data_IF_502667248236
#
_entry.id   IF_502667248236
#
_cell.length_a   1.000
_cell.length_b   1.000
_cell.length_c   1.000
_cell.angle_alpha   90.00
_cell.angle_beta   90.00
_cell.angle_gamma   90.00
#
_symmetry.space_group_name_H-M   'P 1'
#
loop_
_entity.id
_entity.type
_entity.pdbx_description
1 polymer ?
#
# COMPACT_ATOMS: atom_id res chain seq x y z
N UNK A 1 -4.70 -7.11 6.30
CA UNK A 1 -6.06 -7.00 6.56
C UNK A 1 -6.32 -7.28 5.32
N UNK A 2 -6.90 -8.77 5.13
CA UNK A 2 -7.06 -9.29 3.87
C UNK A 2 -8.45 -9.04 3.33
N UNK A 3 -9.40 -7.87 4.00
CA UNK A 3 -10.51 -7.39 3.57
C UNK A 3 -10.52 -5.92 3.35
N UNK A 4 -11.89 -5.02 3.46
CA UNK A 4 -11.84 -3.75 3.22
C UNK A 4 -10.80 -3.09 4.50
N UNK A 5 -10.60 -1.64 4.52
CA UNK A 5 -10.20 -0.64 5.26
C UNK A 5 -10.78 0.52 5.11
N UNK A 6 -11.51 0.99 6.75
CA UNK A 6 -11.84 2.77 6.48
C UNK A 6 -11.00 3.61 6.21
N UNK A 7 -11.60 4.72 6.04
CA UNK A 7 -10.70 5.89 6.70
C UNK A 7 -9.37 6.02 7.41
N UNK A 8 -7.99 6.83 6.41
CA UNK A 8 -7.07 6.80 6.90
C UNK A 8 -6.18 5.40 7.54
N UNK A 9 -6.17 4.99 6.65
CA UNK A 9 -5.37 3.47 7.01
C UNK A 9 -4.08 3.69 7.32
N UNK A 10 -3.20 3.12 7.58
CA UNK A 10 -1.52 3.55 8.39
C UNK A 10 -1.72 4.69 9.03
N UNK A 11 -3.01 5.47 9.54
CA UNK A 11 -2.60 6.60 10.04
C UNK A 11 -1.13 7.08 11.05
N UNK A 12 -0.52 7.86 11.11
CA UNK A 12 0.89 8.47 11.79
C UNK A 12 1.31 6.94 11.85
N UNK A 13 2.23 6.42 10.60
CA UNK A 13 2.23 5.09 10.86
C UNK A 13 4.45 5.30 10.95
N UNK A 14 4.29 4.87 11.77
CA UNK A 14 5.99 5.17 12.33
C UNK A 14 7.31 4.01 11.79
N UNK A 15 6.48 3.17 11.27
CA UNK A 15 7.75 1.96 10.12
C UNK A 15 6.47 0.73 9.64
N UNK A 16 6.96 -0.43 9.08
CA UNK A 16 6.10 -1.23 8.66
C UNK A 16 5.59 -1.34 7.35
N UNK A 17 4.58 -2.50 6.90
CA UNK A 17 4.11 -2.42 5.91
C UNK A 17 2.59 -2.87 6.37
N UNK A 18 1.68 -2.39 5.98
CA UNK A 18 0.41 -2.54 6.06
C UNK A 18 -0.34 -2.94 4.36
N UNK A 19 -0.69 -4.18 4.34
CA UNK A 19 -1.42 -4.78 2.94
C UNK A 19 -2.81 -5.02 3.18
N UNK A 20 -3.63 -3.94 2.21
CA UNK A 20 -5.23 -4.29 1.83
C UNK A 20 -5.60 -4.88 0.75
N UNK A 21 -6.24 -5.95 0.91
CA UNK A 21 -6.61 -6.75 -0.17
C UNK A 21 -8.24 -6.04 -0.53
N UNK A 22 -8.73 -5.57 0.30
CA UNK A 22 -9.97 -5.13 -0.43
C UNK A 22 -10.48 -3.22 -0.45
N UNK A 23 -11.24 -2.95 -0.18
CA UNK A 23 -11.08 -1.64 -0.46
C UNK A 23 -10.46 -0.48 0.33
N UNK A 24 -10.31 0.53 -0.11
CA UNK A 24 -9.18 1.04 0.86
C UNK A 24 -10.06 2.91 1.49
N UNK A 25 -10.29 2.99 2.05
CA UNK A 25 -10.56 4.61 2.50
C UNK A 25 -9.64 5.56 2.64
N UNK A 26 -10.36 7.13 2.80
CA UNK A 26 -9.29 8.18 1.96
C UNK A 26 -8.76 8.29 3.01
N UNK A 27 -7.69 9.16 2.13
CA UNK A 27 -6.48 9.74 3.34
C UNK A 27 -5.77 8.69 4.17
N UNK A 28 -5.18 7.39 3.41
CA UNK A 28 -4.35 6.54 3.25
C UNK A 28 -2.68 7.46 3.56
N UNK A 29 -2.16 6.61 4.90
CA UNK A 29 -0.74 7.12 5.52
C UNK A 29 -0.61 8.58 5.73
N UNK A 30 -1.96 9.09 6.13
CA UNK A 30 -1.87 10.78 6.57
C UNK A 30 -1.08 10.61 7.83
N UNK A 31 -0.04 11.58 7.97
CA UNK A 31 1.42 12.01 8.74
C UNK A 31 1.91 10.67 9.22
N UNK A 32 2.08 9.88 8.03
CA UNK A 32 2.91 8.44 8.07
C UNK A 32 4.44 9.07 8.08
N UNK A 33 5.38 8.65 8.74
CA UNK A 33 6.63 8.91 8.62
C UNK A 33 7.73 8.02 7.71
N UNK A 34 7.09 6.90 7.86
CA UNK A 34 7.72 6.02 6.73
C UNK A 34 7.26 4.10 7.01
N UNK A 35 7.61 3.38 5.94
CA UNK A 35 6.57 2.34 5.49
C UNK A 35 5.78 2.53 4.34
N UNK A 36 5.70 1.23 4.23
CA UNK A 36 4.57 0.94 3.04
C UNK A 36 3.18 0.28 3.41
N UNK A 37 2.24 1.18 2.55
CA UNK A 37 0.40 0.74 2.34
C UNK A 37 0.48 0.43 0.77
N UNK A 38 0.04 -1.34 0.93
CA UNK A 38 0.12 -2.19 -0.25
C UNK A 38 -1.65 -1.91 -1.04
N UNK A 39 -2.32 -1.38 -1.71
CA UNK A 39 -3.70 -1.78 -1.86
C UNK A 39 -3.77 -2.45 -3.18
N UNK A 40 -4.37 -3.92 -2.61
CA UNK A 40 -4.03 -4.85 -4.12
C UNK A 40 -5.18 -4.75 -4.95
N UNK A 41 -6.39 -3.99 -4.62
CA UNK A 41 -8.02 -4.25 -5.62
C UNK A 41 -7.91 -2.91 -6.17
N UNK A 42 -7.76 -1.47 -5.15
CA UNK A 42 -8.35 -0.40 -5.04
C UNK A 42 -7.16 0.46 -5.04
N UNK A 43 -7.70 1.94 -6.08
CA UNK A 43 -6.90 2.73 -6.47
C UNK A 43 -6.94 3.69 -4.80
N UNK A 44 -5.99 4.11 -4.09
CA UNK A 44 -6.02 5.05 -3.37
C UNK A 44 -6.29 6.40 -3.01
N UNK A 45 -6.69 6.98 -2.49
CA UNK A 45 -6.86 8.40 -2.61
C UNK A 45 -6.01 9.38 -1.19
N UNK A 46 -5.11 9.08 -1.72
CA UNK A 46 -3.82 9.56 -0.49
C UNK A 46 -4.54 11.33 -0.49
N UNK A 47 -3.37 12.23 0.75
CA UNK A 47 -3.63 13.14 1.30
C UNK A 47 -3.09 14.10 0.13
N UNK A 48 -2.68 15.50 0.19
CA UNK A 48 -1.91 15.85 -1.04
C UNK A 48 -0.74 16.54 -1.04
N UNK A 49 -0.14 15.89 0.77
CA UNK A 49 0.67 16.03 0.55
C UNK A 49 1.34 14.15 -0.17
N UNK A 50 1.03 13.85 -1.09
CA UNK A 50 1.82 12.58 -1.32
C UNK A 50 1.63 12.86 -2.52
N UNK A 51 2.93 12.62 -3.34
CA UNK A 51 3.28 12.91 -4.74
C UNK A 51 3.04 11.53 -5.44
N UNK A 52 2.53 11.36 -6.67
CA UNK A 52 2.74 10.69 -7.69
C UNK A 52 3.71 10.31 -8.43
N UNK A 53 4.37 9.02 -7.77
CA UNK A 53 5.52 8.75 -8.57
C UNK A 53 5.37 7.44 -9.61
N UNK A 54 6.78 6.96 -10.09
CA UNK A 54 6.17 5.85 -11.31
C UNK A 54 5.44 4.99 -10.96
N UNK A 55 5.19 4.21 -12.11
CA UNK A 55 4.62 2.74 -12.36
C UNK A 55 5.51 2.11 -12.33
N UNK A 56 6.08 0.91 -11.56
CA UNK A 56 7.21 0.32 -12.02
C UNK A 56 6.68 -1.03 -11.02
N UNK A 57 8.31 -2.39 -11.09
CA UNK A 57 7.96 -3.56 -10.97
C UNK A 57 8.89 -3.45 -9.07
N UNK A 58 8.26 -3.03 -8.21
CA UNK A 58 8.98 -3.37 -6.85
C UNK A 58 9.60 -5.09 -5.82
N UNK A 59 10.36 -5.61 -6.16
CA UNK A 59 10.47 -6.87 -6.28
C UNK A 59 10.70 -7.58 -5.14
N UNK A 60 10.38 -6.62 -3.82
CA UNK A 60 9.49 -7.15 -2.69
C UNK A 60 8.15 -7.51 -2.02
N UNK A 61 7.45 -7.02 -3.70
CA UNK A 61 5.65 -6.90 -3.15
C UNK A 61 5.66 -8.40 -3.73
N UNK A 62 6.24 -8.88 -4.56
CA UNK A 62 5.70 -10.66 -4.81
C UNK A 62 6.31 -11.27 -4.26
N UNK A 63 7.13 -11.20 -3.42
CA UNK A 63 8.05 -11.98 -2.38
C UNK A 63 7.07 -12.05 -0.96
N UNK A 64 6.52 -10.97 -0.88
CA UNK A 64 5.55 -10.44 0.80
C UNK A 64 4.35 -10.91 0.61
N UNK A 65 3.70 -11.10 -0.91
CA UNK A 65 2.32 -11.15 -1.31
C UNK A 65 2.40 -13.22 -1.21
N UNK A 66 3.21 -13.64 -1.78
CA UNK A 66 3.41 -14.81 -1.85
C UNK A 66 3.48 -15.35 -0.21
N UNK A 67 4.70 -14.70 0.27
CA UNK A 67 5.27 -15.31 1.85
C UNK A 67 3.24 -15.34 2.44
N UNK A 68 2.68 -14.43 2.10
CA UNK A 68 1.21 -13.70 3.04
C UNK A 68 0.42 -15.04 2.32
N UNK A 69 -0.19 -15.10 1.10
CA UNK A 69 -0.43 -15.96 0.52
C UNK A 69 -0.33 -17.60 1.43
N UNK A 70 0.78 -17.82 1.56
CA UNK A 70 1.42 -19.32 2.45
C UNK A 70 1.00 -19.42 3.65
N UNK A 71 1.25 -18.22 4.27
CA UNK A 71 0.28 -18.05 5.64
C UNK A 71 -0.87 -17.74 5.66
N UNK A 72 -1.89 -17.90 4.94
CA UNK A 72 -2.91 -17.80 4.85
C UNK A 72 -3.92 -16.44 4.70
N UNK A 73 -3.52 -15.63 4.61
CA UNK A 73 -3.70 -14.17 4.59
C UNK A 73 -5.05 -13.76 3.13
N UNK A 74 -5.57 -14.85 2.78
CA UNK A 74 -6.71 -14.82 1.87
C UNK A 74 -5.67 -15.47 0.29
N UNK A 75 -6.86 -14.79 -0.38
CA UNK A 75 -7.09 -15.66 -1.89
C UNK A 75 -6.53 -13.89 -2.79
N UNK A 76 -6.95 -12.80 -2.36
CA UNK A 76 -6.45 -11.58 -3.15
C UNK A 76 -5.18 -11.27 -2.91
N UNK A 77 -4.17 -11.82 -1.76
CA UNK A 77 -2.73 -11.83 -1.71
C UNK A 77 -1.98 -13.10 -3.13
N UNK A 78 -2.91 -14.00 -2.80
CA UNK A 78 -2.22 -14.61 -4.03
C UNK A 78 -2.76 -14.39 -5.65
N UNK A 79 -3.77 -13.73 -5.84
CA UNK A 79 -3.87 -13.16 -6.77
C UNK A 79 -3.26 -12.24 -7.36
N UNK A 80 -2.95 -11.37 -6.62
CA UNK A 80 -1.75 -9.68 -6.39
C UNK A 80 -0.59 -10.18 -6.79
N UNK A 81 0.05 -11.70 -6.38
CA UNK A 81 1.12 -11.63 -7.08
C UNK A 81 1.63 -11.82 -8.55
N UNK A 82 0.37 -12.21 -9.48
CA UNK A 82 0.77 -11.66 -11.09
C UNK A 82 0.64 -10.09 -11.30
N UNK A 83 0.38 -9.60 -10.40
CA UNK A 83 0.54 -7.83 -10.54
C UNK A 83 1.79 -7.78 -11.44
N UNK A 84 2.17 -7.11 -12.74
CA UNK A 84 3.15 -6.72 -13.21
C UNK A 84 4.01 -5.22 -13.37
N UNK A 85 2.92 -4.56 -12.55
CA UNK A 85 2.94 -2.97 -12.03
C UNK A 85 2.32 -1.92 -11.56
N UNK A 86 3.39 -1.85 -10.38
CA UNK A 86 2.76 -0.59 -9.62
C UNK A 86 3.09 0.53 -9.80
N UNK A 87 2.19 1.39 -9.26
CA UNK A 87 1.93 2.80 -9.27
C UNK A 87 2.22 3.28 -7.33
N UNK A 88 3.24 4.00 -7.44
CA UNK A 88 4.00 4.53 -6.49
C UNK A 88 3.46 5.53 -5.99
N UNK A 89 3.18 6.09 -4.83
CA UNK A 89 3.29 7.60 -4.22
C UNK A 89 4.31 7.68 -3.31
N UNK A 90 4.77 8.89 -3.39
CA UNK A 90 5.55 9.30 -1.64
C UNK A 90 5.05 10.21 -1.26
N UNK A 91 5.00 9.43 0.30
CA UNK A 91 4.66 10.63 1.36
C UNK A 91 5.00 10.39 2.61
N UNK A 92 4.23 10.88 3.50
CA UNK A 92 4.04 12.24 3.67
C UNK A 92 4.85 13.58 3.74
N UNK A 93 4.60 14.11 3.06
CA UNK A 93 5.77 15.07 2.88
C UNK A 93 5.98 15.84 4.02
N UNK A 94 5.10 16.38 4.41
CA UNK A 94 4.40 16.62 6.24
C UNK A 94 5.06 15.84 7.14
N UNK A 95 5.38 15.33 7.11
CA UNK A 95 5.90 14.14 7.85
C UNK A 95 7.67 13.44 7.68
N UNK A 96 8.10 14.11 6.66
CA UNK A 96 9.65 13.48 6.11
C UNK A 96 9.83 13.20 5.07
N UNK A 97 8.11 12.73 4.29
CA UNK A 97 8.34 12.25 2.68
C UNK A 97 9.22 10.39 2.46
N UNK A 98 9.40 9.82 3.57
CA UNK A 98 9.79 8.49 3.61
C UNK A 98 8.80 6.99 3.47
N UNK A 99 7.53 7.69 3.48
CA UNK A 99 6.34 7.22 3.28
C UNK A 99 6.05 6.14 2.16
N UNK A 100 5.51 5.38 2.00
CA UNK A 100 5.10 5.06 0.05
C UNK A 100 3.88 4.30 -0.06
N UNK A 101 3.01 4.69 -0.88
CA UNK A 101 1.83 4.05 -1.17
C UNK A 101 2.07 3.44 -2.97
N UNK A 102 1.21 1.85 -2.46
CA UNK A 102 1.49 1.28 -3.40
C UNK A 102 0.31 0.84 -4.31
N UNK A 103 -0.13 0.89 -5.43
CA UNK A 103 -1.60 0.26 -6.07
C UNK A 103 -1.59 -0.35 -7.45
N UNK A 104 -2.35 -1.28 -8.01
CA UNK A 104 -2.07 -1.47 -9.40
C UNK A 104 -1.80 -0.56 -10.09
N UNK A 105 -0.93 -0.72 -11.17
CA UNK A 105 -0.61 0.41 -11.95
C UNK A 105 -2.00 0.52 -13.42
#
# INVERSE_FOLDING_TARGET
MGGDCGPAPAFELRAGTVVIGGAVGCQPGLGMRRGSVIALTARPAPPASFRRGAAWRPAFIPLLLKRLADAGFGPSMAAAVTVTAWRQWHGDTLAGGRGELLHPA
#
